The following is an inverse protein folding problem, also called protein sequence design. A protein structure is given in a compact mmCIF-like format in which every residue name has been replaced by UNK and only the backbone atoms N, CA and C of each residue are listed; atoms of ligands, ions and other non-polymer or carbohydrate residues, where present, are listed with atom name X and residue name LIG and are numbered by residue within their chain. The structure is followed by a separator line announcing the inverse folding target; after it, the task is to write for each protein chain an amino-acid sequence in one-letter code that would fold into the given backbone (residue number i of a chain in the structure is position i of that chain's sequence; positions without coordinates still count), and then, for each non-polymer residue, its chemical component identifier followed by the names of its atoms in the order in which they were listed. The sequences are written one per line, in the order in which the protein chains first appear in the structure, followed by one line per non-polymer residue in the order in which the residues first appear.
data_IF_266110771077
#
_entry.id   IF_266110771077
#
_cell.length_a   1.000
_cell.length_b   1.000
_cell.length_c   1.000
_cell.angle_alpha   90.00
_cell.angle_beta   90.00
_cell.angle_gamma   90.00
#
_symmetry.space_group_name_H-M   'P 1'
#
loop_
_entity.id
_entity.type
_entity.pdbx_description
1 polymer ?
#
# COMPACT_ATOMS: atom_id res chain seq x y z
N UNK A 1 2.25 -17.61 -50.78
CA UNK A 1 2.93 -16.78 -49.76
C UNK A 1 1.68 -15.46 -49.01
N UNK A 2 0.68 -16.01 -49.05
CA UNK A 2 -0.32 -15.10 -48.10
C UNK A 2 -0.89 -15.38 -47.09
N UNK A 3 -0.38 -17.01 -46.88
CA UNK A 3 -0.49 -17.49 -44.98
C UNK A 3 0.43 -16.92 -44.13
N UNK A 4 1.82 -17.07 -44.32
CA UNK A 4 2.82 -16.69 -44.05
C UNK A 4 2.68 -15.45 -42.85
N UNK A 5 2.06 -14.65 -44.06
CA UNK A 5 1.46 -13.03 -43.06
C UNK A 5 0.65 -12.95 -41.81
N UNK A 6 -0.44 -13.73 -41.88
CA UNK A 6 -1.20 -14.13 -40.98
C UNK A 6 -0.82 -14.16 -39.94
N UNK A 7 0.34 -15.28 -39.87
CA UNK A 7 0.97 -15.81 -38.21
C UNK A 7 2.01 -14.81 -37.79
N UNK A 8 2.42 -13.74 -38.55
CA UNK A 8 3.58 -13.05 -37.87
C UNK A 8 2.75 -11.90 -37.28
N UNK A 9 1.29 -11.52 -37.56
CA UNK A 9 0.39 -10.33 -37.20
C UNK A 9 -0.02 -10.50 -36.02
N UNK A 10 -0.27 -12.33 -35.60
CA UNK A 10 -0.77 -12.73 -34.14
C UNK A 10 0.28 -13.16 -33.25
N UNK A 11 1.64 -13.14 -33.63
CA UNK A 11 2.77 -12.99 -32.55
C UNK A 11 3.41 -12.03 -31.49
N UNK A 12 2.44 -10.23 -32.91
CA UNK A 12 3.13 -8.99 -32.06
C UNK A 12 1.81 -8.49 -31.41
N UNK A 13 0.96 -9.12 -31.13
CA UNK A 13 -0.30 -8.91 -30.06
C UNK A 13 -0.12 -9.65 -28.47
N UNK A 14 0.40 -10.05 -28.27
CA UNK A 14 0.57 -10.89 -27.18
C UNK A 14 1.88 -10.26 -26.07
N UNK A 15 2.32 -9.40 -26.88
CA UNK A 15 3.57 -8.70 -26.02
C UNK A 15 3.36 -7.29 -25.04
N UNK A 16 2.43 -7.09 -25.03
CA UNK A 16 1.86 -5.76 -23.86
C UNK A 16 0.83 -6.33 -23.19
N UNK A 17 0.64 -7.48 -22.67
CA UNK A 17 0.42 -7.95 -21.82
C UNK A 17 1.28 -7.12 -20.66
N UNK A 18 1.96 -6.57 -20.46
CA UNK A 18 1.95 -5.86 -18.95
C UNK A 18 1.16 -5.96 -18.11
N UNK A 19 1.00 -7.07 -17.15
CA UNK A 19 -0.07 -7.12 -15.75
C UNK A 19 0.37 -5.99 -14.99
N UNK A 20 -0.42 -4.46 -14.87
CA UNK A 20 -0.53 -3.72 -14.19
C UNK A 20 -0.23 -4.35 -12.56
N UNK A 21 0.35 -5.14 -11.83
CA UNK A 21 0.47 -5.12 -10.23
C UNK A 21 0.29 -3.89 -10.24
N UNK A 22 -0.65 -3.83 -9.58
CA UNK A 22 -1.34 -2.67 -8.34
C UNK A 22 -0.48 -2.96 -7.63
N UNK A 23 0.52 -2.59 -7.27
CA UNK A 23 1.80 -2.94 -6.09
C UNK A 23 1.43 -2.88 -4.80
N UNK A 24 1.05 -3.78 -4.40
CA UNK A 24 0.67 -4.21 -2.42
C UNK A 24 1.81 -4.02 -2.14
N UNK A 25 2.24 -2.98 -1.96
CA UNK A 25 3.36 -3.36 -0.30
C UNK A 25 3.46 -3.33 0.80
N UNK A 26 4.34 -3.68 1.41
CA UNK A 26 4.01 -4.03 2.93
C UNK A 26 5.53 -3.79 3.36
N UNK A 27 5.01 -2.92 4.80
CA UNK A 27 6.41 -2.36 5.43
C UNK A 27 6.06 -2.86 6.83
N UNK A 28 6.94 -2.54 7.45
CA UNK A 28 6.94 -2.58 9.05
C UNK A 28 7.49 -1.33 9.47
N UNK A 29 7.11 -0.82 10.38
CA UNK A 29 7.62 0.22 11.03
C UNK A 29 6.86 1.19 12.08
N UNK A 30 7.36 2.01 12.76
CA UNK A 30 7.57 2.97 14.11
C UNK A 30 5.84 4.26 13.93
N UNK A 31 4.74 4.11 14.76
CA UNK A 31 4.09 4.89 13.87
C UNK A 31 4.64 6.52 14.92
N UNK A 32 5.02 7.59 13.79
CA UNK A 32 5.34 8.60 13.98
C UNK A 32 4.13 9.64 14.59
N UNK A 33 3.53 9.97 13.96
CA UNK A 33 2.50 10.99 13.78
C UNK A 33 1.40 10.26 13.37
N UNK A 34 0.07 10.86 13.63
CA UNK A 34 -0.88 10.72 13.15
C UNK A 34 -2.02 12.18 13.40
N UNK A 35 -2.63 12.00 12.21
CA UNK A 35 -3.01 13.80 11.69
C UNK A 35 -4.81 13.12 11.07
N UNK A 36 -5.36 13.91 11.66
CA UNK A 36 -7.01 13.41 11.08
C UNK A 36 -7.04 14.66 10.11
N UNK A 37 -7.46 13.77 8.61
CA UNK A 37 -7.79 15.00 7.17
C UNK A 37 -8.99 14.84 7.15
N UNK A 38 -9.88 15.68 7.21
CA UNK A 38 -11.58 15.25 6.51
C UNK A 38 -11.71 13.98 7.22
N UNK A 39 -12.65 13.67 6.55
CA UNK A 39 -13.28 12.24 6.56
C UNK A 39 -11.79 11.09 6.89
N UNK A 40 -10.70 11.13 6.62
CA UNK A 40 -9.84 10.38 6.81
C UNK A 40 -8.44 10.59 7.89
N UNK A 41 -7.94 10.13 7.66
CA UNK A 41 -6.34 10.60 8.67
C UNK A 41 -5.01 9.65 7.83
N UNK A 42 -3.95 11.00 7.60
CA UNK A 42 -2.65 10.88 7.65
C UNK A 42 -1.71 10.21 8.41
N UNK A 43 -0.97 9.11 8.06
CA UNK A 43 -0.38 8.28 9.31
C UNK A 43 1.16 8.38 8.40
N UNK A 44 2.29 9.02 9.36
CA UNK A 44 3.63 9.12 9.16
C UNK A 44 4.21 8.06 9.77
N UNK A 45 5.08 6.78 9.48
CA UNK A 45 5.57 6.00 9.67
C UNK A 45 6.83 6.11 9.25
N UNK A 46 7.97 5.73 10.40
CA UNK A 46 9.30 5.53 10.42
C UNK A 46 9.62 3.92 10.00
N UNK A 47 9.88 3.43 8.56
CA UNK A 47 10.48 2.34 8.10
C UNK A 47 11.20 1.78 8.67
N UNK A 48 10.99 0.46 9.32
CA UNK A 48 12.49 -0.16 10.22
C UNK A 48 13.57 -0.80 9.09
N UNK A 49 13.31 -0.87 8.10
CA UNK A 49 14.32 -0.97 6.87
C UNK A 49 15.07 -0.28 6.66
N UNK A 50 14.62 0.90 6.26
CA UNK A 50 15.53 1.98 5.58
C UNK A 50 15.57 3.49 6.06
N UNK A 51 15.31 3.06 7.71
CA UNK A 51 14.85 4.21 8.50
C UNK A 51 13.64 5.36 8.19
N UNK A 52 13.39 5.53 6.74
CA UNK A 52 13.00 6.32 6.07
C UNK A 52 11.32 7.25 6.44
N UNK A 53 11.16 8.21 6.70
CA UNK A 53 9.42 8.62 7.22
C UNK A 53 8.80 8.61 5.98
N UNK A 54 7.39 7.66 5.85
CA UNK A 54 7.04 7.36 5.33
C UNK A 54 5.50 8.24 5.55
N UNK A 55 4.76 8.97 4.66
CA UNK A 55 3.28 9.24 5.02
C UNK A 55 2.67 8.68 4.00
N UNK A 56 1.43 7.72 4.50
CA UNK A 56 0.45 7.27 4.15
C UNK A 56 -0.64 7.75 4.42
N UNK A 57 -2.25 7.44 3.12
CA UNK A 57 -3.00 7.67 3.67
C UNK A 57 -4.30 6.88 4.07
N UNK A 58 -4.44 7.05 5.17
CA UNK A 58 -5.56 6.04 5.85
C UNK A 58 -7.24 6.37 5.46
N UNK A 59 -7.98 5.79 4.21
CA UNK A 59 -9.16 6.35 4.03
C UNK A 59 -9.71 5.29 4.20
N UNK A 60 -9.64 3.99 4.41
CA UNK A 60 -10.41 2.71 5.16
C UNK A 60 -11.50 2.98 6.22
N UNK A 61 -12.22 2.52 6.70
CA UNK A 61 -13.69 2.65 7.63
C UNK A 61 -12.56 1.97 8.68
N UNK A 62 -12.35 1.11 8.59
CA UNK A 62 -12.19 -0.31 9.60
C UNK A 62 -10.50 -0.05 9.80
N UNK A 63 -10.02 0.95 9.51
CA UNK A 63 -8.46 1.24 9.91
C UNK A 63 -8.53 2.68 10.47
N UNK A 64 -9.67 3.72 9.82
CA UNK A 64 -10.04 4.95 10.78
C UNK A 64 -10.91 4.74 12.07
N UNK A 65 -11.87 3.64 12.34
CA UNK A 65 -11.96 2.99 13.69
C UNK A 65 -10.78 3.04 14.56
N UNK A 66 -9.63 1.59 13.67
CA UNK A 66 -8.78 1.70 14.95
C UNK A 66 -7.96 2.64 15.25
N UNK A 67 -8.02 4.11 14.60
CA UNK A 67 -7.28 4.95 15.05
C UNK A 67 -8.36 5.84 15.89
N UNK A 68 -9.51 5.70 15.94
CA UNK A 68 -9.98 6.50 16.56
C UNK A 68 -10.60 5.65 17.78
N UNK A 69 -10.60 4.47 17.68
CA UNK A 69 -10.57 3.40 19.31
C UNK A 69 -9.45 4.08 19.97
N UNK A 70 -8.29 4.70 19.58
CA UNK A 70 -6.85 4.47 20.05
C UNK A 70 -6.39 3.36 19.96
N UNK A 71 -7.06 2.14 19.24
CA UNK A 71 -5.91 0.70 19.42
C UNK A 71 -4.40 1.16 18.37
N UNK A 72 -4.63 2.15 17.69
CA UNK A 72 -3.10 2.25 16.70
C UNK A 72 -2.69 3.91 17.41
N UNK A 73 -1.87 3.86 18.05
CA UNK A 73 -1.58 4.89 18.60
C UNK A 73 0.40 5.36 18.34
N UNK A 74 0.68 6.46 18.19
CA UNK A 74 2.36 7.13 18.09
C UNK A 74 2.88 6.29 18.80
N UNK A 75 4.40 6.02 18.59
CA UNK A 75 5.35 4.90 18.74
C UNK A 75 4.76 3.29 18.89
N UNK A 76 3.44 2.85 18.29
CA UNK A 76 3.32 1.71 18.02
C UNK A 76 4.35 0.88 16.68
N UNK A 77 4.76 0.17 16.88
CA UNK A 77 4.94 -1.29 15.54
C UNK A 77 3.71 -1.53 14.93
N UNK A 78 3.90 -1.60 13.65
CA UNK A 78 2.68 -1.57 13.19
C UNK A 78 3.28 -2.14 11.55
N UNK A 79 2.51 -3.65 11.60
CA UNK A 79 2.55 -4.29 9.79
C UNK A 79 2.05 -3.56 9.45
N UNK A 80 2.22 -2.92 7.95
CA UNK A 80 1.26 -2.42 7.17
C UNK A 80 0.95 -3.26 5.39
N UNK A 81 -0.10 -3.41 4.98
CA UNK A 81 -0.30 -3.45 3.56
C UNK A 81 -0.65 -2.05 2.63
N UNK A 82 0.09 -0.81 2.10
CA UNK A 82 -0.23 -0.14 1.08
C UNK A 82 0.41 -0.26 0.06
N UNK A 83 -0.91 0.57 -1.07
CA UNK A 83 -0.54 0.58 -2.38
C UNK A 83 0.59 1.42 -2.63
N UNK A 84 1.65 1.36 -2.99
CA UNK A 84 2.71 2.09 -3.23
C UNK A 84 2.58 3.02 -4.44
N UNK A 85 1.54 2.85 -5.39
CA UNK A 85 1.18 4.39 -6.30
C UNK A 85 0.45 5.19 -5.12
N UNK A 86 -0.36 4.68 -4.91
CA UNK A 86 -1.14 6.12 -4.25
C UNK A 86 -0.67 6.12 -2.79
N UNK A 87 -0.18 5.50 -2.10
CA UNK A 87 -0.04 5.32 -0.82
C UNK A 87 -0.73 5.15 0.36
N UNK A 88 -1.82 4.72 -0.32
CA UNK A 88 -2.93 4.40 0.78
C UNK A 88 -2.87 3.13 1.55
N UNK A 89 -2.94 3.32 2.64
CA UNK A 89 -3.26 2.29 3.32
C UNK A 89 -4.72 1.35 3.47
N UNK A 90 -4.44 0.01 2.88
CA UNK A 90 -5.34 -0.98 2.93
C UNK A 90 -4.99 -1.61 4.42
N UNK A 91 -4.40 -2.47 4.97
CA UNK A 91 -4.19 -3.56 6.07
C UNK A 91 -3.44 -2.86 7.22
N UNK A 92 -3.83 -2.12 8.33
CA UNK A 92 -2.80 -2.44 9.24
C UNK A 92 -2.97 -3.59 10.61
N UNK A 93 -1.85 -4.17 10.77
CA UNK A 93 -2.20 -5.14 12.04
C UNK A 93 -0.66 -4.66 12.82
N UNK A 94 -1.24 -4.92 13.99
CA UNK A 94 -0.40 -5.09 14.87
C UNK A 94 0.90 -5.95 15.47
N UNK A 95 2.34 -5.15 15.35
CA UNK A 95 3.33 -6.16 15.61
C UNK A 95 3.34 -6.85 17.07
N UNK A 96 2.74 -5.61 18.24
CA UNK A 96 2.75 -6.41 19.57
C UNK A 96 1.68 -7.16 20.10
N UNK A 97 0.89 -8.31 20.06
CA UNK A 97 0.16 -9.00 20.58
C UNK A 97 0.01 -9.79 19.71
N UNK A 98 0.92 -11.18 20.21
CA UNK A 98 1.20 -12.97 20.16
C UNK A 98 1.15 -13.03 21.64
#
# INVERSE_FOLDING_TARGET
MKRLFALVVMFALTTLATTAFAGEMKMIGTVSTIRMVGGGAEMTMKDRKTDAAVVLQVRDHSNLEKIKDRKVRVGDELRLRFDSDSKVVRTIQKTAGC
#
